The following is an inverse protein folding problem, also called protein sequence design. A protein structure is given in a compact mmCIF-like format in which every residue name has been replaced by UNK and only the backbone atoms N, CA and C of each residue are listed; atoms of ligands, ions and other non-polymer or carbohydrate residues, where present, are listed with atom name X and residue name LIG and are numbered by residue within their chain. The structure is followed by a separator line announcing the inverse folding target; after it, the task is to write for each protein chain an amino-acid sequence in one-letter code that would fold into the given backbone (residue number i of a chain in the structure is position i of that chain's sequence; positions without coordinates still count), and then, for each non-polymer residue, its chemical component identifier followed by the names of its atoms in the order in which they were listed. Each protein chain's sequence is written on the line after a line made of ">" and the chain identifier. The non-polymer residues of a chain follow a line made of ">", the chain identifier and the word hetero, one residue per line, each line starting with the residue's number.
data_IF_816072095373
#
_entry.id   IF_816072095373
#
_cell.length_a   1.000
_cell.length_b   1.000
_cell.length_c   1.000
_cell.angle_alpha   90.00
_cell.angle_beta   90.00
_cell.angle_gamma   90.00
#
_symmetry.space_group_name_H-M   'P 1'
#
loop_
_entity.id
_entity.type
_entity.pdbx_description
1 polymer ?
#
# COMPACT_ATOMS: atom_id res chain seq x y z
N UNK A 1 -15.50 31.00 -24.83
CA UNK A 1 -16.45 31.37 -23.45
C UNK A 1 -18.07 31.70 -23.63
N UNK A 2 -18.83 31.01 -22.72
CA UNK A 2 -19.92 30.98 -22.89
C UNK A 2 -20.62 32.39 -22.30
N UNK A 3 -21.33 33.28 -23.01
CA UNK A 3 -21.80 34.49 -22.86
C UNK A 3 -22.83 33.82 -21.50
N UNK A 4 -23.00 34.76 -20.57
CA UNK A 4 -23.59 34.38 -19.24
C UNK A 4 -24.60 35.54 -18.72
N UNK A 5 -24.66 36.78 -19.27
CA UNK A 5 -24.33 38.42 -19.16
C UNK A 5 -26.33 38.37 -18.88
N UNK A 6 -27.20 37.76 -19.60
CA UNK A 6 -28.32 37.25 -19.21
C UNK A 6 -29.03 36.12 -17.81
N UNK A 7 -27.94 35.97 -17.09
CA UNK A 7 -28.67 35.52 -15.35
C UNK A 7 -28.28 36.73 -14.75
N UNK A 8 -29.76 36.65 -13.98
CA UNK A 8 -29.81 37.72 -12.86
C UNK A 8 -29.32 37.51 -11.56
N UNK A 9 -28.39 36.71 -11.81
CA UNK A 9 -27.57 37.43 -10.31
C UNK A 9 -25.75 36.97 -10.26
N UNK A 10 -24.97 37.99 -10.02
CA UNK A 10 -23.81 38.06 -10.44
C UNK A 10 -23.19 36.56 -10.29
N UNK A 11 -23.72 35.88 -8.71
CA UNK A 11 -22.62 34.41 -8.84
C UNK A 11 -23.42 33.60 -9.84
N UNK A 12 -23.88 33.67 -10.37
CA UNK A 12 -24.19 32.69 -11.80
C UNK A 12 -23.65 33.05 -13.05
N UNK A 13 -23.10 34.35 -13.03
CA UNK A 13 -22.35 34.87 -14.16
C UNK A 13 -20.98 34.81 -14.14
N UNK A 14 -20.35 34.74 -12.85
CA UNK A 14 -19.23 34.80 -12.52
C UNK A 14 -18.29 33.12 -12.00
N UNK A 15 -19.71 32.13 -12.09
CA UNK A 15 -19.30 30.66 -11.88
C UNK A 15 -18.70 29.93 -12.64
N UNK A 16 -17.39 30.06 -12.14
CA UNK A 16 -16.71 28.72 -13.14
C UNK A 16 -16.52 27.42 -12.66
N UNK A 17 -17.06 26.80 -13.61
CA UNK A 17 -17.20 25.27 -13.35
C UNK A 17 -16.20 24.82 -13.27
N UNK A 18 -15.46 24.41 -12.30
CA UNK A 18 -14.53 23.31 -11.70
C UNK A 18 -14.10 22.48 -12.34
N UNK A 19 -15.18 21.86 -13.52
CA UNK A 19 -15.25 20.57 -14.48
C UNK A 19 -14.28 19.58 -13.95
N UNK A 20 -13.08 19.03 -14.31
CA UNK A 20 -12.18 18.15 -14.22
C UNK A 20 -11.31 18.31 -12.84
N UNK A 21 -11.16 19.81 -12.57
CA UNK A 21 -10.35 19.90 -11.52
C UNK A 21 -10.81 19.34 -10.52
N UNK A 22 -12.14 18.85 -9.87
CA UNK A 22 -12.13 18.19 -8.49
C UNK A 22 -11.94 16.58 -8.76
N UNK A 23 -12.20 16.23 -10.05
CA UNK A 23 -12.06 14.47 -10.58
C UNK A 23 -10.92 14.48 -10.57
N UNK A 24 -9.87 15.16 -10.82
CA UNK A 24 -8.09 14.95 -10.89
C UNK A 24 -7.83 15.28 -9.50
N UNK A 25 -8.22 15.96 -8.61
CA UNK A 25 -7.77 16.25 -7.42
C UNK A 25 -8.50 14.63 -6.49
N UNK A 26 -9.11 14.03 -6.63
CA UNK A 26 -9.97 12.87 -6.33
C UNK A 26 -9.29 11.85 -6.97
N UNK A 27 -8.87 11.54 -8.20
CA UNK A 27 -7.97 10.45 -8.60
C UNK A 27 -7.09 10.60 -8.41
N UNK A 28 -5.90 11.38 -7.81
CA UNK A 28 -4.64 11.57 -7.76
C UNK A 28 -4.66 11.21 -6.10
N UNK A 29 -5.47 11.91 -5.27
CA UNK A 29 -5.77 11.61 -3.69
C UNK A 29 -6.27 10.13 -3.58
N UNK A 30 -6.52 9.34 -4.19
CA UNK A 30 -6.98 7.95 -4.18
C UNK A 30 -5.92 7.07 -4.59
N UNK A 31 -4.76 7.67 -5.50
CA UNK A 31 -4.13 6.58 -6.07
C UNK A 31 -2.40 6.73 -4.63
N UNK A 32 -2.65 8.65 -4.51
CA UNK A 32 -1.34 8.63 -3.64
C UNK A 32 -1.87 8.02 -2.22
N UNK A 33 -3.12 7.38 -1.76
CA UNK A 33 -3.71 6.57 -0.87
C UNK A 33 -3.43 5.69 -1.09
N UNK A 34 -3.47 5.21 -1.88
CA UNK A 34 -3.47 3.67 -2.29
C UNK A 34 -1.60 3.08 -2.55
N UNK A 35 -0.74 4.33 -3.06
CA UNK A 35 0.52 3.89 -2.94
C UNK A 35 1.24 4.30 -1.34
N UNK A 36 0.86 4.87 -0.64
CA UNK A 36 0.79 4.71 1.03
C UNK A 36 0.49 3.45 1.57
N UNK A 37 -0.78 3.30 1.51
CA UNK A 37 -0.98 1.82 2.03
C UNK A 37 -0.22 0.93 1.57
N UNK A 38 0.37 0.99 0.71
CA UNK A 38 1.21 -0.67 0.01
C UNK A 38 2.14 -0.27 0.35
N UNK A 39 2.92 1.03 0.86
CA UNK A 39 4.56 1.08 1.07
C UNK A 39 4.27 0.71 2.50
N UNK A 40 3.52 0.69 3.50
CA UNK A 40 3.15 0.70 4.88
C UNK A 40 2.51 -0.97 4.60
N UNK A 41 2.42 -1.92 3.83
CA UNK A 41 2.41 -3.41 4.34
C UNK A 41 3.54 -3.96 3.80
N UNK A 42 4.52 -3.88 5.06
CA UNK A 42 5.41 -4.95 5.35
C UNK A 42 4.50 -6.16 5.70
N UNK A 43 3.86 -6.93 4.80
CA UNK A 43 3.33 -8.21 4.50
C UNK A 43 4.54 -9.17 4.84
N UNK A 44 4.16 -10.11 6.13
CA UNK A 44 5.57 -10.63 6.66
C UNK A 44 5.21 -12.04 5.83
N UNK A 45 5.57 -12.89 5.14
CA UNK A 45 5.07 -14.30 4.70
C UNK A 45 5.71 -15.12 5.37
N UNK A 46 5.34 -15.49 6.61
CA UNK A 46 5.07 -16.30 7.34
C UNK A 46 4.25 -17.36 6.66
N UNK A 47 5.28 -18.70 6.58
CA UNK A 47 4.59 -19.91 5.74
C UNK A 47 5.00 -20.09 4.54
N UNK A 48 6.00 -19.45 3.70
CA UNK A 48 6.08 -19.69 2.05
C UNK A 48 6.91 -20.92 1.86
N UNK A 49 6.62 -21.99 1.19
CA UNK A 49 7.35 -23.48 0.89
C UNK A 49 9.05 -22.62 0.11
N UNK A 50 9.77 -23.70 0.57
CA UNK A 50 11.36 -23.81 0.10
C UNK A 50 11.41 -23.10 -1.76
N UNK A 51 10.59 -23.75 -2.48
CA UNK A 51 10.61 -23.43 -3.57
C UNK A 51 10.18 -21.50 -4.00
N UNK A 52 9.07 -21.22 -3.54
CA UNK A 52 8.75 -20.19 -3.56
C UNK A 52 9.68 -19.21 -2.63
N UNK A 53 10.30 -19.48 -1.58
CA UNK A 53 11.65 -18.45 -1.50
C UNK A 53 12.55 -18.38 -2.10
N UNK A 54 12.97 -19.36 -2.85
CA UNK A 54 13.85 -19.37 -3.66
C UNK A 54 13.52 -18.78 -5.25
N UNK A 55 12.24 -18.90 -5.61
CA UNK A 55 11.34 -18.13 -6.59
C UNK A 55 11.67 -16.50 -6.38
N UNK A 56 11.46 -16.10 -5.58
CA UNK A 56 11.26 -14.49 -4.95
C UNK A 56 13.08 -13.81 -4.85
N UNK A 57 13.62 -14.96 -4.35
CA UNK A 57 15.11 -14.71 -4.35
C UNK A 57 15.86 -14.72 -5.88
N UNK A 58 15.43 -15.77 -6.66
CA UNK A 58 15.93 -15.46 -8.31
C UNK A 58 15.23 -14.43 -8.91
N UNK A 59 13.87 -13.79 -8.66
CA UNK A 59 13.38 -12.14 -9.31
C UNK A 59 14.12 -11.23 -8.21
N UNK A 60 14.29 -11.09 -7.19
CA UNK A 60 15.23 -9.92 -6.40
C UNK A 60 16.64 -9.93 -7.07
N UNK A 61 17.41 -10.80 -7.41
CA UNK A 61 18.70 -11.17 -8.41
C UNK A 61 18.46 -10.37 -9.61
N UNK A 62 17.89 -11.09 -10.24
CA UNK A 62 17.60 -10.72 -12.01
C UNK A 62 16.93 -8.81 -11.73
N UNK A 63 15.98 -9.21 -11.38
CA UNK A 63 15.65 -7.57 -11.00
C UNK A 63 16.85 -6.61 -10.24
N UNK A 64 18.10 -6.70 -9.77
CA UNK A 64 18.87 -6.12 -8.87
C UNK A 64 18.43 -5.23 -7.90
N UNK A 65 17.37 -5.79 -7.34
CA UNK A 65 16.39 -4.78 -6.32
C UNK A 65 17.34 -4.95 -4.91
N UNK A 66 17.30 -4.08 -3.92
CA UNK A 66 17.23 -3.83 -3.08
C UNK A 66 16.43 -4.87 -2.02
N UNK A 67 16.87 -5.20 -1.31
CA UNK A 67 15.90 -6.48 -0.38
C UNK A 67 16.89 -6.47 0.71
N UNK A 68 15.97 -6.10 2.13
CA UNK A 68 16.26 -6.91 3.38
C UNK A 68 15.49 -8.41 3.59
N UNK A 69 16.62 -8.67 4.33
CA UNK A 69 16.48 -10.66 4.86
C UNK A 69 16.52 -10.65 6.09
N UNK A 70 15.52 -11.18 6.52
CA UNK A 70 15.39 -11.63 8.17
C UNK A 70 15.12 -12.69 8.46
N UNK A 71 15.75 -13.86 9.20
CA UNK A 71 15.97 -15.70 9.67
C UNK A 71 15.07 -14.77 11.16
N UNK A 72 13.56 -15.56 10.88
CA UNK A 72 13.19 -15.53 12.39
C UNK A 72 13.08 -16.68 12.66
N UNK A 73 13.62 -17.52 13.99
CA UNK A 73 13.92 -18.43 14.79
C UNK A 73 12.49 -18.52 15.35
N UNK A 74 11.46 -19.97 15.29
CA UNK A 74 10.65 -20.30 15.41
C UNK A 74 10.82 -20.54 17.17
N UNK A 75 11.13 -19.95 17.95
CA UNK A 75 11.22 -20.05 19.58
C UNK A 75 10.21 -21.58 19.86
N UNK A 76 10.58 -22.36 19.58
CA UNK A 76 9.37 -23.79 20.26
C UNK A 76 9.94 -23.52 21.90
N UNK A 77 8.77 -23.56 22.32
CA UNK A 77 8.53 -23.34 23.53
C UNK A 77 8.73 -24.76 24.25
N UNK A 78 9.57 -25.13 24.56
CA UNK A 78 9.44 -26.58 25.25
C UNK A 78 8.29 -26.70 26.62
N UNK A 79 7.90 -27.28 26.56
CA UNK A 79 6.98 -27.32 28.14
C UNK A 79 8.20 -28.00 29.08
N UNK A 80 8.22 -27.19 29.62
CA UNK A 80 8.99 -27.99 31.09
C UNK A 80 8.71 -28.79 31.81
N UNK A 81 8.81 -30.19 31.29
CA UNK A 81 8.64 -31.16 32.51
C UNK A 81 9.30 -30.89 33.80
N UNK A 82 7.75 -30.24 34.84
CA UNK A 82 8.59 -30.16 35.91
C UNK A 82 8.56 -32.02 36.39
N UNK A 83 9.53 -32.25 36.06
CA UNK A 83 10.16 -33.37 37.53
C UNK A 83 9.20 -34.34 37.83
N UNK A 84 9.43 -35.69 37.64
CA UNK A 84 9.09 -36.94 38.75
C UNK A 84 10.28 -35.97 39.56
N UNK A 85 9.97 -36.00 41.18
CA UNK A 85 10.17 -36.60 42.22
C UNK A 85 9.38 -37.24 43.39
N UNK A 86 10.05 -38.50 43.52
CA UNK A 86 9.83 -39.25 44.51
C UNK A 86 9.27 -39.39 45.79
#
# INVERSE_FOLDING_TARGET
>A
MIDRSYLPFQSAREYQDTKMQKWMGFFLSEHASALSDDTNKVTYMSDLSLEKKLLLLSQVYAGQLRTRIQVIEKTSVFPTLEQYQV
#
